data_IF_828197631321
#
_entry.id   IF_828197631321
#
_cell.length_a   1.000
_cell.length_b   1.000
_cell.length_c   1.000
_cell.angle_alpha   90.00
_cell.angle_beta   90.00
_cell.angle_gamma   90.00
#
_symmetry.space_group_name_H-M   'P 1'
#
loop_
_entity.id
_entity.type
_entity.pdbx_description
1 polymer ?
#
# COMPACT_ATOMS: atom_id res chain seq x y z
N UNK A 1 -17.35 15.84 -0.12
CA UNK A 1 -16.11 16.03 1.41
C UNK A 1 -17.01 15.69 2.60
N UNK A 2 -17.17 14.87 3.43
CA UNK A 2 -17.57 14.77 4.80
C UNK A 2 -16.37 15.57 5.52
N UNK A 3 -17.35 16.42 6.12
CA UNK A 3 -16.40 17.34 7.03
C UNK A 3 -15.78 17.20 8.21
N UNK A 4 -14.25 17.49 8.52
CA UNK A 4 -13.61 16.77 9.56
C UNK A 4 -14.58 17.16 10.65
N UNK A 5 -14.29 15.99 11.83
CA UNK A 5 -14.70 16.50 13.14
C UNK A 5 -13.92 18.10 13.53
N UNK A 6 -14.66 18.47 14.63
CA UNK A 6 -13.82 19.72 15.48
C UNK A 6 -12.91 19.16 16.64
N UNK A 7 -13.39 17.96 17.07
CA UNK A 7 -12.50 17.37 17.77
C UNK A 7 -11.83 16.20 17.33
N UNK A 8 -10.34 15.88 18.61
CA UNK A 8 -9.65 14.45 17.81
C UNK A 8 -10.60 13.55 18.12
N UNK A 9 -10.82 12.58 16.88
CA UNK A 9 -11.49 11.19 17.35
C UNK A 9 -9.91 10.18 17.31
N UNK A 10 -10.36 8.80 16.75
CA UNK A 10 -9.48 7.60 16.57
C UNK A 10 -8.63 7.96 15.05
N UNK A 11 -9.96 8.43 13.91
CA UNK A 11 -9.81 8.02 12.82
C UNK A 11 -9.01 10.04 12.65
N UNK A 12 -9.10 11.00 13.26
CA UNK A 12 -8.96 12.36 12.66
C UNK A 12 -8.08 12.61 14.02
N UNK A 13 -7.03 12.37 14.03
CA UNK A 13 -5.84 12.66 14.70
C UNK A 13 -5.42 14.45 15.34
N UNK A 14 -5.37 15.06 14.14
CA UNK A 14 -5.57 16.48 13.78
C UNK A 14 -6.32 16.91 13.45
N UNK A 15 -7.53 17.62 14.03
CA UNK A 15 -8.58 17.92 13.65
C UNK A 15 -7.92 19.42 12.57
N UNK A 16 -8.65 19.92 11.19
CA UNK A 16 -7.85 20.91 10.53
C UNK A 16 -6.56 20.46 9.89
N UNK A 17 -6.12 18.92 10.02
CA UNK A 17 -4.80 18.82 9.11
C UNK A 17 -5.32 17.27 8.81
N UNK A 18 -5.77 17.15 7.43
CA UNK A 18 -5.79 16.01 6.99
C UNK A 18 -4.78 14.88 6.28
N UNK A 19 -4.33 15.60 6.01
CA UNK A 19 -2.54 14.92 5.42
C UNK A 19 -2.36 14.05 7.00
N UNK A 20 -1.76 15.09 8.32
CA UNK A 20 -1.34 14.11 9.44
C UNK A 20 -2.22 13.14 9.46
N UNK A 21 -3.38 13.23 9.84
CA UNK A 21 -4.49 12.62 10.14
C UNK A 21 -4.76 11.39 9.80
N UNK A 22 -4.62 11.50 8.34
CA UNK A 22 -4.72 10.25 7.52
C UNK A 22 -3.05 9.56 7.54
N UNK A 23 -1.97 10.23 7.58
CA UNK A 23 -0.55 9.56 7.74
C UNK A 23 -0.48 8.62 8.64
N UNK A 24 -1.35 8.96 9.82
CA UNK A 24 -1.06 8.91 11.19
C UNK A 24 -1.92 7.48 11.33
N UNK A 25 -3.09 7.51 11.26
CA UNK A 25 -4.03 6.70 10.87
C UNK A 25 -3.68 5.15 10.24
N UNK A 26 -3.16 5.60 9.07
CA UNK A 26 -2.10 4.56 8.56
C UNK A 26 -1.06 3.90 9.36
N UNK A 27 -0.16 4.56 10.47
CA UNK A 27 0.46 4.50 11.00
C UNK A 27 -0.29 2.96 12.19
N UNK A 28 -1.42 3.89 12.59
CA UNK A 28 -2.04 3.21 13.77
C UNK A 28 -2.85 1.79 13.26
N UNK A 29 -2.92 1.80 11.92
CA UNK A 29 -3.44 0.45 11.30
C UNK A 29 -2.80 -0.37 11.22
N UNK A 30 -1.32 -0.17 11.75
CA UNK A 30 0.02 -1.13 11.49
C UNK A 30 0.20 -1.53 12.95
N UNK A 31 -0.13 -1.14 14.37
CA UNK A 31 -0.41 -1.74 15.38
C UNK A 31 -0.57 -3.38 15.48
N UNK A 32 -1.66 -3.57 15.12
CA UNK A 32 -1.95 -4.73 15.09
C UNK A 32 -0.88 -6.16 14.58
N UNK A 33 -0.13 -5.33 13.90
CA UNK A 33 0.69 -6.40 13.11
C UNK A 33 2.43 -6.39 13.42
N UNK A 34 2.41 -5.31 14.79
CA UNK A 34 3.59 -5.24 15.67
C UNK A 34 4.71 -4.46 14.72
N UNK A 35 4.17 -3.87 13.98
CA UNK A 35 4.77 -2.43 12.59
C UNK A 35 4.43 -1.00 13.43
N UNK A 36 3.92 -1.23 14.51
CA UNK A 36 4.19 0.62 15.39
C UNK A 36 3.38 -0.07 16.65
N UNK A 37 3.85 0.96 17.85
CA UNK A 37 3.09 0.83 18.99
C UNK A 37 2.27 2.17 19.37
N UNK A 38 1.27 1.70 20.02
CA UNK A 38 0.22 2.63 20.53
C UNK A 38 0.81 3.93 21.19
N UNK A 39 1.72 3.70 22.54
CA UNK A 39 2.74 4.72 23.20
C UNK A 39 3.58 5.32 22.41
N UNK A 40 4.48 4.65 21.59
CA UNK A 40 5.17 5.46 20.27
C UNK A 40 4.22 6.56 19.45
N UNK A 41 3.21 5.98 19.05
CA UNK A 41 2.55 6.92 18.02
C UNK A 41 1.71 8.28 19.03
N UNK A 42 1.56 8.14 20.34
CA UNK A 42 0.60 8.56 21.24
C UNK A 42 2.25 10.28 21.58
N UNK A 43 3.39 9.77 21.66
CA UNK A 43 4.40 10.26 22.08
C UNK A 43 4.55 11.65 20.97
N UNK A 44 4.93 10.65 19.68
CA UNK A 44 5.04 11.92 18.62
C UNK A 44 3.60 12.81 18.39
N UNK A 45 2.43 12.17 18.41
CA UNK A 45 1.46 12.84 18.02
C UNK A 45 1.51 14.36 19.05
N UNK A 46 1.85 13.59 20.40
CA UNK A 46 1.90 14.95 21.54
C UNK A 46 2.29 16.30 20.62
N UNK A 47 3.83 15.83 20.89
CA UNK A 47 5.21 16.45 20.09
C UNK A 47 4.43 17.50 18.90
N UNK A 48 3.88 16.64 18.06
CA UNK A 48 3.43 16.86 16.40
C UNK A 48 2.46 18.29 16.95
N UNK A 49 1.30 17.99 18.01
CA UNK A 49 0.45 18.65 18.47
C UNK A 49 1.06 20.21 19.03
N UNK A 50 1.87 20.42 19.66
CA UNK A 50 2.91 21.31 20.19
C UNK A 50 3.50 22.08 18.72
N UNK A 51 3.57 21.87 18.08
CA UNK A 51 3.96 21.92 16.75
C UNK A 51 3.08 22.52 15.40
N UNK A 52 1.69 22.46 15.91
CA UNK A 52 0.96 22.48 14.92
C UNK A 52 0.94 24.06 13.90
N UNK A 53 1.55 24.71 15.17
CA UNK A 53 1.49 26.08 14.70
C UNK A 53 2.75 26.68 14.15
N UNK A 54 3.58 25.63 13.83
CA UNK A 54 4.74 26.12 12.74
C UNK A 54 4.52 26.39 11.72
N UNK A 55 5.54 26.88 10.70
CA UNK A 55 5.01 27.86 9.29
C UNK A 55 5.17 26.48 8.22
N UNK A 56 6.39 25.54 9.04
CA UNK A 56 7.20 24.20 7.98
C UNK A 56 6.40 23.08 8.77
N UNK A 57 4.75 22.64 8.36
CA UNK A 57 4.27 21.71 8.90
C UNK A 57 4.93 20.02 8.62
N UNK A 58 5.07 20.06 7.05
CA UNK A 58 6.03 19.01 6.38
C UNK A 58 7.28 18.64 6.97
N UNK A 59 8.08 19.86 7.51
CA UNK A 59 9.39 19.32 8.27
C UNK A 59 9.15 19.13 9.83
N UNK A 60 8.39 19.92 10.34
CA UNK A 60 7.64 19.48 12.05
C UNK A 60 7.52 17.46 11.57
N UNK A 61 6.50 17.09 10.53
CA UNK A 61 6.29 15.84 10.65
C UNK A 61 7.50 15.02 10.34
N UNK A 62 8.63 15.39 9.46
CA UNK A 62 9.55 14.97 8.90
C UNK A 62 10.55 14.77 10.37
N UNK A 63 10.95 15.59 10.77
CA UNK A 63 11.21 15.62 11.84
C UNK A 63 10.78 14.42 12.90
N UNK A 64 9.58 14.82 13.75
CA UNK A 64 9.14 14.41 14.57
C UNK A 64 8.75 12.53 14.55
N UNK A 65 8.66 12.09 13.41
CA UNK A 65 8.87 10.35 12.76
C UNK A 65 10.01 10.28 12.91
N UNK A 66 10.93 10.81 12.15
CA UNK A 66 12.49 10.43 12.24
C UNK A 66 12.80 10.20 13.25
N UNK A 67 12.79 10.96 14.89
CA UNK A 67 13.31 10.85 15.44
C UNK A 67 13.15 9.67 16.35
N UNK A 68 11.70 9.65 16.23
CA UNK A 68 11.23 8.09 16.94
C UNK A 68 11.78 6.95 16.18
N UNK A 69 12.24 7.04 15.16
CA UNK A 69 12.17 5.92 14.48
C UNK A 69 13.85 5.97 15.00
N UNK A 70 14.86 6.65 14.86
CA UNK A 70 16.35 6.97 15.20
C UNK A 70 16.18 5.96 16.78
N UNK A 71 15.61 6.20 18.05
CA UNK A 71 15.15 6.16 18.90
C UNK A 71 14.90 4.35 18.68
N UNK A 72 14.12 3.99 18.03
CA UNK A 72 13.82 2.63 17.90
C UNK A 72 14.96 1.90 17.19
N UNK A 73 14.98 2.36 16.06
CA UNK A 73 16.03 1.56 15.27
C UNK A 73 17.70 1.70 16.37
N UNK A 74 18.24 2.53 17.04
CA UNK A 74 19.24 2.18 17.97
C UNK A 74 18.98 1.21 19.02
N UNK A 75 17.99 0.94 19.44
CA UNK A 75 17.27 -0.14 20.63
C UNK A 75 17.37 -1.40 19.92
N UNK A 76 17.11 -1.56 18.04
CA UNK A 76 16.95 -2.62 17.34
C UNK A 76 18.50 -3.23 17.32
N UNK A 77 19.62 -1.90 16.79
CA UNK A 77 21.07 -1.93 16.51
C UNK A 77 21.84 -2.33 18.08
N UNK A 78 21.35 -1.63 19.08
CA UNK A 78 21.80 -2.53 20.30
C UNK A 78 21.34 -3.77 21.06
N UNK A 79 20.10 -4.67 20.53
CA UNK A 79 19.60 -5.66 20.34
C UNK A 79 20.48 -6.60 19.56
N UNK A 80 20.73 -6.12 18.22
CA UNK A 80 21.49 -6.94 17.14
C UNK A 80 22.79 -7.05 17.70
N UNK A 81 23.49 -6.49 18.65
CA UNK A 81 24.83 -6.07 18.76
C UNK A 81 25.41 -7.48 19.74
N UNK A 82 23.98 -7.51 20.66
CA UNK A 82 23.81 -8.59 21.54
C UNK A 82 23.10 -9.69 20.67
N UNK A 83 22.87 -9.98 19.77
CA UNK A 83 22.57 -11.55 19.22
C UNK A 83 21.29 -11.36 19.43
N UNK A 84 20.85 -10.88 20.01
CA UNK A 84 19.07 -11.02 20.37
C UNK A 84 18.76 -10.61 19.20
N UNK A 85 18.26 -11.51 18.03
CA UNK A 85 17.78 -11.15 16.84
C UNK A 85 16.35 -11.14 16.65
N UNK A 86 15.40 -11.59 17.55
CA UNK A 86 13.75 -11.70 17.56
C UNK A 86 13.67 -10.16 17.77
N UNK A 87 14.36 -9.61 19.30
CA UNK A 87 14.01 -8.24 19.57
C UNK A 87 14.40 -7.16 18.64
N UNK A 88 15.80 -7.56 18.28
CA UNK A 88 16.39 -6.61 16.69
C UNK A 88 14.86 -6.11 15.86
N UNK A 89 14.90 -7.71 15.33
CA UNK A 89 13.51 -7.36 14.52
C UNK A 89 12.07 -6.74 14.62
N UNK A 90 12.08 -6.91 15.62
CA UNK A 90 11.06 -5.99 16.17
C UNK A 90 10.67 -4.82 16.14
N UNK A 91 12.11 -4.49 16.90
CA UNK A 91 12.43 -2.68 16.77
C UNK A 91 12.53 -2.39 15.27
N UNK A 92 13.34 -3.09 14.78
CA UNK A 92 13.48 -2.83 13.00
C UNK A 92 12.49 -2.68 12.45
N UNK A 93 10.95 -3.72 12.75
CA UNK A 93 9.86 -3.56 11.74
C UNK A 93 9.27 -2.46 12.13
N UNK A 94 9.01 -1.65 13.53
CA UNK A 94 8.50 -0.19 14.18
C UNK A 94 9.63 0.87 13.12
N UNK A 95 10.67 0.68 13.58
CA UNK A 95 11.68 1.45 12.83
C UNK A 95 11.76 1.66 11.21
N UNK A 96 11.41 1.16 10.65
CA UNK A 96 11.10 0.79 8.84
C UNK A 96 9.74 2.08 9.05
N UNK A 97 8.83 1.15 9.32
CA UNK A 97 7.50 2.00 9.47
C UNK A 97 7.82 3.24 9.87
N UNK A 98 8.32 3.85 10.84
CA UNK A 98 8.59 5.48 11.30
C UNK A 98 9.39 5.57 10.26
N UNK A 99 10.30 5.58 9.58
CA UNK A 99 11.16 6.17 8.86
C UNK A 99 10.59 5.98 7.43
N UNK A 100 9.89 5.50 7.16
CA UNK A 100 8.92 5.49 6.45
C UNK A 100 7.41 6.17 6.21
N UNK A 101 7.06 6.67 7.48
CA UNK A 101 6.11 7.54 7.31
C UNK A 101 6.98 8.60 7.77
N UNK A 102 8.11 9.12 7.94
CA UNK A 102 8.93 10.55 8.05
C UNK A 102 8.51 11.08 6.72
N UNK A 103 9.74 10.22 5.59
CA UNK A 103 9.86 10.80 4.63
C UNK A 103 8.31 11.41 4.01
N UNK A 104 7.28 10.81 4.11
CA UNK A 104 5.88 10.91 3.10
C UNK A 104 5.81 12.27 2.71
N UNK A 105 6.52 12.84 3.58
CA UNK A 105 6.02 14.83 2.88
C UNK A 105 7.50 15.19 2.24
N UNK A 106 8.37 14.47 2.31
CA UNK A 106 9.73 14.85 2.03
C UNK A 106 10.21 15.26 0.92
N UNK A 107 9.75 16.02 -0.36
CA UNK A 107 10.08 16.24 -1.64
C UNK A 107 11.03 15.09 -2.14
N UNK A 108 11.05 14.80 -3.52
CA UNK A 108 12.09 13.80 -4.16
C UNK A 108 13.77 14.62 -3.91
N UNK A 109 14.45 14.05 -4.18
CA UNK A 109 15.76 14.12 -3.59
C UNK A 109 16.71 13.94 -2.24
N UNK A 110 17.74 14.20 -2.02
CA UNK A 110 19.10 13.52 -1.76
C UNK A 110 17.93 13.20 0.10
N UNK A 111 17.66 13.74 0.48
CA UNK A 111 16.63 13.92 1.97
C UNK A 111 15.90 12.66 2.03
N UNK A 112 15.24 12.81 0.99
CA UNK A 112 14.15 11.96 1.01
C UNK A 112 14.73 10.39 0.73
N UNK A 113 15.77 10.27 -0.26
CA UNK A 113 16.61 8.66 -0.64
C UNK A 113 17.35 8.67 0.89
N UNK A 114 17.57 9.41 1.67
CA UNK A 114 18.16 9.30 2.90
C UNK A 114 17.60 8.49 4.01
N UNK A 115 16.16 9.34 4.09
CA UNK A 115 15.36 8.68 5.28
C UNK A 115 14.51 7.06 4.53
N UNK A 116 14.49 7.02 3.16
CA UNK A 116 13.94 6.11 2.97
C UNK A 116 15.19 4.52 2.56
N UNK A 117 16.20 4.95 2.52
CA UNK A 117 17.19 4.19 3.01
C UNK A 117 17.49 3.04 4.31
N UNK A 118 17.19 4.09 5.34
CA UNK A 118 16.87 3.73 6.39
C UNK A 118 15.73 2.89 6.62
N UNK A 119 14.69 3.53 6.29
CA UNK A 119 12.99 2.66 6.13
C UNK A 119 13.97 1.46 5.64
N UNK A 120 14.18 1.38 4.35
CA UNK A 120 14.30 0.01 3.52
C UNK A 120 15.28 -0.88 4.36
N UNK A 121 16.50 -0.37 5.28
CA UNK A 121 17.67 -1.00 6.10
C UNK A 121 16.88 -1.81 7.11
N UNK A 122 15.33 -1.12 7.81
CA UNK A 122 15.35 -1.63 8.79
C UNK A 122 13.96 -2.84 8.55
N UNK A 123 13.61 -2.20 7.49
CA UNK A 123 12.36 -3.13 6.98
C UNK A 123 13.07 -4.86 6.49
N UNK A 124 14.35 -4.62 5.84
CA UNK A 124 14.90 -5.79 5.52
C UNK A 124 15.31 -6.87 6.65
N UNK A 125 16.06 -6.08 7.50
CA UNK A 125 16.44 -6.42 8.67
C UNK A 125 15.42 -7.23 9.82
N UNK A 126 14.31 -6.33 9.99
CA UNK A 126 12.95 -7.33 10.55
C UNK A 126 12.42 -8.39 9.85
N UNK A 127 12.52 -8.40 8.48
CA UNK A 127 12.16 -9.92 7.67
C UNK A 127 13.12 -10.62 7.79
N UNK A 128 13.95 -10.22 7.69
CA UNK A 128 15.44 -11.26 7.39
C UNK A 128 15.32 -11.83 9.25
N UNK A 129 14.76 -11.40 10.47
CA UNK A 129 15.17 -11.66 11.92
C UNK A 129 13.62 -12.52 12.18
N UNK A 130 12.31 -12.12 11.89
CA UNK A 130 11.32 -12.67 12.29
C UNK A 130 10.71 -13.45 11.15
N UNK A 131 10.97 -13.30 10.41
CA UNK A 131 9.99 -14.44 9.31
C UNK A 131 11.27 -14.72 7.82
N UNK A 132 12.35 -15.40 8.76
CA UNK A 132 13.88 -15.82 7.42
C UNK A 132 12.79 -17.09 6.42
N UNK A 133 12.30 -17.29 6.35
CA UNK A 133 11.22 -18.12 5.43
C UNK A 133 10.75 -17.14 4.41
N UNK A 134 10.94 -16.22 4.37
CA UNK A 134 10.22 -14.95 3.27
C UNK A 134 11.30 -15.03 2.04
N UNK A 135 11.08 -15.32 1.50
CA UNK A 135 11.86 -15.30 0.17
C UNK A 135 12.30 -13.67 -0.12
N UNK A 136 13.13 -13.49 -0.49
CA UNK A 136 13.40 -11.85 -1.10
C UNK A 136 13.96 -12.58 -2.77
N UNK A 137 13.09 -11.68 -3.80
CA UNK A 137 13.19 -12.28 -4.79
C UNK A 137 13.06 -10.79 -5.98
N UNK A 138 13.64 -11.41 -7.15
CA UNK A 138 13.24 -10.11 -8.05
C UNK A 138 12.75 -11.06 -9.55
N UNK A 139 11.95 -10.64 -9.88
CA UNK A 139 11.08 -10.84 -10.73
C UNK A 139 11.42 -9.90 -12.50
N UNK A 140 11.89 -10.81 -13.32
CA UNK A 140 12.53 -10.33 -14.43
C UNK A 140 11.32 -9.71 -15.39
N UNK A 141 11.81 -8.29 -15.56
CA UNK A 141 11.11 -7.41 -16.10
C UNK A 141 11.60 -6.43 -17.23
N UNK A 142 11.28 -6.47 -18.26
CA UNK A 142 11.72 -5.85 -19.68
C UNK A 142 13.41 -6.19 -19.68
N UNK A 143 14.30 -4.90 -19.38
CA UNK A 143 15.74 -5.53 -19.66
C UNK A 143 16.17 -5.20 -18.14
N UNK A 144 15.06 -5.62 -17.14
CA UNK A 144 15.69 -5.25 -15.69
C UNK A 144 14.65 -6.27 -14.83
N UNK A 145 14.85 -5.74 -13.44
CA UNK A 145 13.60 -6.88 -12.23
C UNK A 145 12.92 -5.67 -11.90
N UNK A 146 11.72 -6.46 -11.18
CA UNK A 146 11.14 -5.53 -9.94
C UNK A 146 11.32 -6.49 -8.44
N UNK A 147 11.97 -5.77 -7.42
CA UNK A 147 11.72 -6.45 -6.59
C UNK A 147 10.45 -6.95 -5.47
N UNK A 148 10.73 -7.98 -4.73
CA UNK A 148 10.09 -8.50 -4.44
C UNK A 148 10.12 -9.53 -2.60
N UNK A 149 8.50 -9.84 -2.08
CA UNK A 149 8.66 -10.81 -1.10
C UNK A 149 7.81 -12.33 -1.87
N UNK A 150 8.40 -13.20 -1.92
CA UNK A 150 7.72 -14.67 -1.82
C UNK A 150 7.49 -14.88 -0.65
N UNK A 151 6.25 -15.16 -0.22
CA UNK A 151 5.76 -16.02 1.08
C UNK A 151 5.32 -17.52 0.48
N UNK A 152 5.61 -18.54 1.24
CA UNK A 152 4.92 -19.82 0.74
C UNK A 152 4.10 -20.47 1.72
N UNK A 153 3.02 -20.58 0.82
CA UNK A 153 1.51 -21.03 1.80
C UNK A 153 1.87 -21.99 2.69
N UNK A 154 1.28 -21.91 3.46
CA UNK A 154 1.30 -23.62 4.21
C UNK A 154 0.53 -24.57 3.63
N UNK A 155 1.04 -26.04 3.96
CA UNK A 155 0.72 -26.94 3.36
C UNK A 155 1.85 -27.93 2.41
N UNK A 156 1.19 -29.09 1.71
CA UNK A 156 1.88 -29.67 0.59
C UNK A 156 1.49 -29.73 -0.82
N UNK A 157 1.96 -29.39 -1.88
CA UNK A 157 1.75 -29.92 -3.38
C UNK A 157 1.31 -27.96 -3.96
N UNK A 158 0.95 -27.94 -4.42
CA UNK A 158 0.56 -27.02 -6.06
C UNK A 158 -0.74 -26.02 -5.14
N UNK A 159 -0.59 -24.66 -4.92
CA UNK A 159 -1.54 -23.94 -3.88
C UNK A 159 -1.71 -22.23 -5.23
N UNK A 160 -3.23 -22.00 -4.62
CA UNK A 160 -3.70 -21.05 -5.04
C UNK A 160 -2.39 -19.76 -4.75
N UNK A 161 -2.25 -18.77 -5.37
CA UNK A 161 -1.76 -17.58 -5.47
C UNK A 161 -2.03 -16.02 -5.43
N UNK A 162 -2.13 -15.64 -4.49
CA UNK A 162 -1.60 -13.80 -4.60
C UNK A 162 -0.86 -13.20 -4.99
N UNK A 163 -1.22 -12.54 -6.07
CA UNK A 163 0.02 -11.24 -6.75
C UNK A 163 -0.17 -10.04 -5.63
N UNK A 164 0.24 -9.52 -5.21
CA UNK A 164 0.18 -8.26 -4.54
C UNK A 164 0.69 -7.03 -5.18
N UNK A 165 -0.05 -6.24 -5.88
CA UNK A 165 0.74 -4.86 -5.85
C UNK A 165 0.05 -3.80 -4.89
N UNK A 166 0.96 -2.68 -4.51
CA UNK A 166 0.66 -1.47 -3.39
C UNK A 166 -0.14 -0.56 -4.04
N UNK A 167 -0.43 0.45 -3.15
CA UNK A 167 -0.69 1.97 -3.50
C UNK A 167 0.98 2.65 -4.01
N UNK A 168 0.31 3.93 -4.35
CA UNK A 168 1.05 4.80 -4.72
C UNK A 168 2.41 5.55 -3.56
N UNK A 169 2.12 5.09 -2.30
CA UNK A 169 2.61 5.38 -0.93
C UNK A 169 2.87 4.53 0.17
N UNK A 170 2.77 3.17 -0.73
CA UNK A 170 3.61 2.17 0.81
C UNK A 170 4.91 0.97 -0.38
N UNK A 171 5.27 0.36 0.35
CA UNK A 171 5.87 -0.55 0.27
C UNK A 171 5.75 -2.45 0.16
N UNK A 172 5.93 -3.33 -0.72
CA UNK A 172 5.98 -4.57 -0.64
C UNK A 172 6.12 -4.93 0.77
N UNK A 173 7.13 -4.83 1.71
CA UNK A 173 7.06 -5.24 2.90
C UNK A 173 5.60 -5.30 4.02
N UNK A 174 5.14 -4.26 3.86
CA UNK A 174 3.89 -3.74 4.59
C UNK A 174 2.59 -4.70 4.12
N UNK A 175 2.81 -5.13 2.62
CA UNK A 175 1.64 -5.39 1.99
C UNK A 175 1.72 -7.30 2.46
N UNK A 176 3.28 -7.65 2.82
CA UNK A 176 3.60 -8.89 3.77
C UNK A 176 3.02 -8.97 4.88
N UNK A 177 3.49 -8.04 5.61
CA UNK A 177 3.19 -7.62 7.22
C UNK A 177 1.61 -7.51 7.05
N UNK A 178 0.40 -6.90 6.67
CA UNK A 178 -0.99 -6.96 7.21
C UNK A 178 -1.55 -8.14 6.49
N UNK A 179 -1.04 -8.79 5.58
CA UNK A 179 -1.59 -9.23 4.22
C UNK A 179 -1.11 -10.97 4.27
N UNK A 180 -0.20 -10.91 3.72
CA UNK A 180 0.81 -11.89 3.00
C UNK A 180 0.89 -13.15 3.74
N UNK A 181 1.47 -13.12 5.15
CA UNK A 181 2.01 -13.52 6.32
C UNK A 181 0.17 -14.02 6.59
N UNK A 182 -0.68 -13.87 6.88
CA UNK A 182 -2.03 -14.17 6.78
C UNK A 182 -2.73 -15.44 5.89
N UNK A 183 -2.42 -14.92 4.35
CA UNK A 183 -2.68 -15.54 3.57
C UNK A 183 -1.94 -16.87 3.30
N UNK A 184 -0.64 -16.57 3.32
CA UNK A 184 0.15 -17.88 3.69
C UNK A 184 -0.33 -19.01 4.91
N UNK A 185 -1.09 -18.66 5.97
CA UNK A 185 -1.23 -19.34 7.06
C UNK A 185 -2.81 -19.83 6.35
N UNK A 186 -3.31 -19.59 5.61
CA UNK A 186 -4.84 -20.28 4.88
C UNK A 186 -4.26 -21.08 3.62
N UNK A 187 -3.15 -21.08 2.75
CA UNK A 187 -2.32 -21.82 2.14
C UNK A 187 -2.25 -21.09 0.89
N UNK A 188 -2.35 -19.82 0.80
CA UNK A 188 -2.07 -19.26 -0.29
C UNK A 188 -0.72 -18.73 -0.38
N UNK A 189 0.01 -18.87 -1.39
CA UNK A 189 1.53 -18.85 -2.13
C UNK A 189 1.12 -17.00 -2.05
N UNK A 190 2.01 -16.19 -1.79
CA UNK A 190 1.94 -14.66 -2.49
C UNK A 190 3.22 -13.91 -2.94
N UNK A 191 3.23 -13.10 -3.62
CA UNK A 191 3.88 -12.64 -4.30
C UNK A 191 3.79 -10.85 -4.12
N UNK A 192 4.30 -10.36 -3.10
CA UNK A 192 3.91 -8.90 -2.38
C UNK A 192 4.88 -8.37 -3.58
N UNK A 193 4.89 -7.30 -4.21
CA UNK A 193 5.58 -6.70 -5.16
C UNK A 193 5.69 -5.21 -5.65
N UNK A 194 6.79 -4.69 -5.93
CA UNK A 194 6.69 -3.12 -6.06
C UNK A 194 7.17 -2.94 -7.64
N UNK A 195 6.01 -2.42 -8.42
CA UNK A 195 5.86 -2.24 -9.56
C UNK A 195 6.63 -1.14 -9.89
N UNK A 196 6.22 -0.23 -11.52
CA UNK A 196 6.96 0.78 -11.97
C UNK A 196 6.15 1.68 -10.80
N UNK A 197 6.64 2.60 -10.50
CA UNK A 197 6.60 3.84 -9.77
C UNK A 197 6.46 3.52 -8.40
N UNK A 198 6.50 2.24 -7.72
CA UNK A 198 6.17 1.95 -6.52
C UNK A 198 7.65 1.72 -5.48
N UNK A 199 7.63 2.08 -4.59
CA UNK A 199 8.89 1.90 -3.91
C UNK A 199 10.37 1.76 -3.97
N UNK A 200 10.90 0.64 -3.90
CA UNK A 200 12.37 0.42 -4.82
C UNK A 200 12.23 0.82 -6.07
N UNK A 201 11.50 0.58 -7.21
CA UNK A 201 11.64 1.08 -8.42
C UNK A 201 11.91 2.48 -8.49
N UNK A 202 10.83 2.89 -8.08
CA UNK A 202 10.79 4.67 -8.32
C UNK A 202 12.01 5.38 -7.25
N UNK A 203 12.22 4.53 -6.17
CA UNK A 203 13.07 5.52 -5.04
C UNK A 203 14.35 5.62 -5.81
N UNK A 204 15.25 3.82 -5.68
CA UNK A 204 16.72 3.27 -6.10
C UNK A 204 17.01 3.29 -7.60
N UNK A 205 15.48 3.10 -8.31
CA UNK A 205 15.84 3.14 -9.99
C UNK A 205 15.69 3.91 -11.01
N UNK A 206 14.91 5.00 -10.49
CA UNK A 206 13.94 5.90 -11.15
C UNK A 206 13.06 5.61 -11.99
N UNK A 207 12.52 4.33 -11.63
CA UNK A 207 11.31 3.61 -13.12
C UNK A 207 9.90 4.43 -12.35
N UNK A 208 9.57 5.01 -13.47
CA UNK A 208 7.81 5.88 -12.64
C UNK A 208 7.14 5.15 -13.63
N UNK A 209 5.76 5.16 -12.88
CA UNK A 209 4.62 4.87 -13.52
C UNK A 209 4.29 4.64 -14.49
N UNK A 210 3.41 3.56 -14.84
CA UNK A 210 2.97 3.56 -16.28
C UNK A 210 1.35 3.40 -16.02
N UNK A 211 0.92 3.52 -17.74
CA UNK A 211 -0.72 2.85 -17.36
C UNK A 211 -1.48 2.10 -17.69
N UNK A 212 -0.15 1.29 -18.44
CA UNK A 212 -0.23 -0.15 -18.72
C UNK A 212 0.45 -1.32 -18.37
N UNK A 213 0.04 -0.95 -16.62
CA UNK A 213 0.41 -1.82 -15.67
C UNK A 213 -0.22 -3.27 -16.30
N UNK A 214 -0.51 -3.73 -16.55
CA UNK A 214 -0.79 -5.34 -17.70
C UNK A 214 1.02 -5.60 -17.61
N UNK A 215 1.90 -4.57 -18.04
CA UNK A 215 3.14 -5.66 -18.77
C UNK A 215 3.93 -5.84 -17.17
N UNK A 216 3.76 -5.27 -16.13
CA UNK A 216 3.85 -5.69 -14.53
C UNK A 216 3.44 -6.91 -14.04
N UNK A 217 1.71 -6.49 -14.47
CA UNK A 217 1.37 -8.18 -13.87
C UNK A 217 1.27 -9.14 -14.64
N UNK A 218 2.22 -9.08 -15.91
CA UNK A 218 2.27 -10.17 -16.94
C UNK A 218 3.40 -10.60 -16.15
N UNK A 219 4.53 -9.96 -15.86
CA UNK A 219 5.62 -10.48 -15.81
C UNK A 219 5.43 -11.41 -14.18
N UNK A 220 4.51 -10.61 -13.34
CA UNK A 220 4.48 -11.27 -11.81
C UNK A 220 3.93 -12.69 -12.21
N UNK A 221 2.98 -12.48 -12.87
CA UNK A 221 2.26 -14.34 -13.16
C UNK A 221 3.23 -15.39 -14.29
N UNK A 222 4.17 -14.86 -14.80
CA UNK A 222 5.09 -15.69 -15.64
C UNK A 222 5.74 -16.36 -14.43
N UNK A 223 6.85 -14.64 -13.51
CA UNK A 223 7.80 -15.47 -12.43
C UNK A 223 6.75 -16.61 -10.97
N UNK A 224 5.30 -16.39 -11.02
CA UNK A 224 5.24 -17.04 -10.01
C UNK A 224 4.62 -18.47 -10.27
N UNK A 225 4.41 -18.41 -11.70
CA UNK A 225 3.62 -20.08 -12.33
C UNK A 225 5.19 -20.85 -12.96
N UNK A 226 6.25 -20.15 -12.80
CA UNK A 226 7.61 -20.76 -12.88
C UNK A 226 8.00 -21.95 -11.58
N UNK A 227 7.40 -21.47 -10.39
CA UNK A 227 7.78 -21.45 -9.14
C UNK A 227 6.97 -23.22 -9.11
N UNK A 228 7.10 -24.03 -8.53
CA UNK A 228 6.71 -25.67 -8.41
C UNK A 228 5.34 -26.05 -7.39
N UNK A 229 5.87 -24.56 -6.68
CA UNK A 229 4.42 -24.65 -5.80
C UNK A 229 3.53 -24.08 -5.28
N UNK A 230 2.80 -23.27 -7.33
CA UNK A 230 2.77 -22.48 -7.86
C UNK A 230 1.48 -23.33 -8.40
N UNK A 231 0.25 -22.89 -8.31
CA UNK A 231 -1.12 -23.96 -9.46
C UNK A 231 -1.16 -22.78 -10.39
N UNK A 232 -0.75 -22.84 -11.74
CA UNK A 232 -1.31 -21.54 -12.24
C UNK A 232 -2.56 -21.32 -12.86
N UNK A 233 -3.59 -22.56 -12.68
CA UNK A 233 -5.19 -22.54 -12.76
C UNK A 233 -5.42 -21.29 -12.02
N UNK A 234 -4.91 -21.14 -10.71
CA UNK A 234 -4.88 -20.13 -9.24
C UNK A 234 -4.31 -19.64 -8.73
N UNK A 235 -3.95 -18.34 -9.64
CA UNK A 235 -2.95 -17.40 -9.93
C UNK A 235 -4.11 -15.74 -9.71
N UNK A 236 -4.36 -15.61 -8.72
CA UNK A 236 -5.12 -14.31 -8.20
C UNK A 236 -4.09 -13.00 -8.38
N UNK A 237 -4.36 -11.61 -8.55
CA UNK A 237 -4.46 -10.33 -8.68
C UNK A 237 -4.85 -9.67 -7.48
N UNK A 238 -4.14 -8.56 -6.41
CA UNK A 238 -5.13 -8.24 -5.88
C UNK A 238 -3.82 -6.41 -6.02
N UNK A 239 -4.58 -5.68 -5.93
CA UNK A 239 -4.19 -4.27 -5.81
C UNK A 239 -4.85 -3.40 -4.28
N UNK A 240 -4.12 -2.60 -3.71
CA UNK A 240 -5.05 -1.65 -2.97
C UNK A 240 -4.38 -0.29 -3.20
N UNK A 241 -5.74 0.78 -3.15
CA UNK A 241 -5.45 1.82 -2.95
C UNK A 241 -5.34 2.52 -4.31
N UNK A 242 -4.06 2.89 -4.85
CA UNK A 242 -3.36 2.86 -6.29
C UNK A 242 -3.70 1.74 -7.06
N UNK A 243 -3.40 0.48 -6.50
CA UNK A 243 -3.62 -0.49 -6.74
C UNK A 243 -4.60 -1.13 -7.46
N UNK A 244 -6.08 -0.39 -6.72
CA UNK A 244 -7.44 -0.96 -7.27
C UNK A 244 -7.37 -0.07 -8.49
N UNK A 245 -6.84 0.27 -9.29
CA UNK A 245 -6.78 1.12 -10.38
C UNK A 245 -5.93 -0.38 -11.52
N UNK A 246 -4.59 -0.51 -11.39
CA UNK A 246 -4.24 -1.58 -11.34
C UNK A 246 -4.38 -3.13 -11.75
N UNK A 247 -4.86 -3.28 -10.59
CA UNK A 247 -5.89 -4.80 -10.53
C UNK A 247 -6.73 -5.38 -11.59
N UNK A 248 -7.81 -4.16 -11.68
CA UNK A 248 -8.55 -4.66 -13.01
C UNK A 248 -7.89 -3.90 -13.87
N UNK A 249 -7.06 -3.22 -14.21
CA UNK A 249 -6.38 -2.85 -15.46
C UNK A 249 -5.41 -4.15 -15.96
N UNK A 250 -5.09 -4.70 -14.80
CA UNK A 250 -4.31 -6.28 -15.40
C UNK A 250 -4.92 -6.85 -15.76
N UNK A 251 -6.19 -7.54 -15.20
CA UNK A 251 -6.73 -8.42 -15.23
C UNK A 251 -7.67 -8.60 -16.98
N UNK A 252 -8.20 -7.01 -16.98
CA UNK A 252 -8.22 -6.48 -18.77
C UNK A 252 -7.93 -7.16 -19.58
N UNK A 253 -6.57 -7.43 -19.51
CA UNK A 253 -5.45 -7.76 -20.58
C UNK A 253 -4.62 -8.18 -20.29
N UNK A 254 -4.40 -8.98 -19.14
CA UNK A 254 -3.70 -10.51 -18.76
C UNK A 254 -4.52 -11.48 -18.41
N UNK A 255 -5.11 -12.01 -19.22
CA UNK A 255 -6.56 -13.15 -19.27
C UNK A 255 -6.03 -14.60 -17.94
N UNK A 256 -4.83 -14.71 -17.97
CA UNK A 256 -4.39 -15.84 -17.17
C UNK A 256 -5.00 -15.40 -15.91
N UNK A 257 -5.13 -14.00 -14.89
CA UNK A 257 -5.44 -14.37 -13.60
C UNK A 257 -6.90 -14.75 -13.52
N UNK A 258 -6.64 -15.72 -12.20
CA UNK A 258 -7.90 -16.40 -12.37
C UNK A 258 -9.15 -15.74 -11.24
N UNK A 259 -8.68 -14.53 -10.80
CA UNK A 259 -9.67 -13.58 -9.91
C UNK A 259 -8.66 -12.16 -9.70
N UNK A 260 -9.51 -10.97 -9.43
CA UNK A 260 -9.15 -9.98 -9.36
C UNK A 260 -9.78 -9.38 -7.96
N UNK A 261 -8.67 -8.95 -6.89
CA UNK A 261 -9.23 -7.77 -5.85
C UNK A 261 -8.95 -6.49 -5.66
N UNK A 262 -9.74 -6.09 -5.62
CA UNK A 262 -9.86 -4.31 -4.76
C UNK A 262 -9.82 -4.20 -3.93
N UNK A 263 -9.13 -3.26 -2.70
CA UNK A 263 -9.10 -3.18 -1.53
C UNK A 263 -9.01 -2.02 -1.61
N UNK A 264 -9.94 -1.08 -1.36
CA UNK A 264 -9.85 0.70 -1.42
C UNK A 264 -9.62 0.64 -3.16
N UNK A 265 -10.92 0.68 -3.78
CA UNK A 265 -11.04 1.08 -5.28
C UNK A 265 -10.56 2.23 -5.44
N UNK A 266 -10.08 2.65 -6.60
CA UNK A 266 -9.33 4.01 -6.97
C UNK A 266 -10.45 4.35 -7.41
N UNK A 267 -10.17 6.26 -7.51
CA UNK A 267 -11.25 6.71 -8.52
C UNK A 267 -11.37 6.05 -10.28
N UNK A 268 -12.15 6.14 -10.58
CA UNK A 268 -12.49 6.12 -11.84
C UNK A 268 -10.96 6.63 -13.54
N UNK A 269 -10.96 7.55 -12.60
CA UNK A 269 -9.81 8.37 -13.36
C UNK A 269 -8.80 9.16 -12.21
N UNK A 270 -7.51 8.83 -12.63
CA UNK A 270 -6.64 9.31 -12.09
C UNK A 270 -6.68 10.70 -11.62
N UNK A 271 -6.99 11.50 -13.39
CA UNK A 271 -7.03 12.77 -13.93
C UNK A 271 -7.81 13.71 -12.33
N UNK A 272 -9.09 12.79 -12.08
CA UNK A 272 -10.14 13.62 -11.08
C UNK A 272 -9.59 13.99 -9.87
N UNK A 273 -8.87 12.97 -9.39
CA UNK A 273 -8.09 12.90 -7.90
C UNK A 273 -6.84 13.40 -8.00
N UNK A 274 -6.03 13.53 -9.08
CA UNK A 274 -4.90 14.34 -9.19
C UNK A 274 -5.88 16.17 -9.18
N UNK A 275 -6.66 16.18 -10.14
CA UNK A 275 -7.06 17.59 -10.49
C UNK A 275 -7.71 18.25 -9.06
N UNK A 276 -8.14 17.37 -8.35
CA UNK A 276 -9.14 17.59 -7.01
C UNK A 276 -8.12 17.79 -5.98
N UNK A 277 -7.03 17.29 -6.05
CA UNK A 277 -5.63 17.63 -5.31
C UNK A 277 -4.96 19.15 -5.08
N UNK A 278 -5.16 19.55 -6.30
CA UNK A 278 -4.46 21.15 -6.47
C UNK A 278 -5.91 21.85 -5.90
N UNK A 279 -5.43 23.32 -5.38
CA UNK A 279 -4.19 23.25 -4.60
C UNK A 279 -4.29 22.11 -3.63
N UNK A 280 -3.04 22.13 -2.70
CA UNK A 280 -2.73 21.71 -1.94
C UNK A 280 -3.52 22.10 -0.64
N UNK A 281 -4.59 21.97 0.35
CA UNK A 281 -5.28 22.39 1.21
C UNK A 281 -4.62 21.13 2.09
N UNK A 282 -3.57 20.93 3.06
CA UNK A 282 -3.38 20.24 4.12
C UNK A 282 -4.83 19.94 4.56
N UNK A 283 -5.74 20.72 4.34
CA UNK A 283 -7.10 20.69 5.65
C UNK A 283 -8.10 19.35 4.33
N UNK A 284 -7.40 19.59 3.45
CA UNK A 284 -8.19 18.84 2.10
C UNK A 284 -7.62 17.47 1.54
N UNK A 285 -6.67 17.71 1.26
CA UNK A 285 -5.46 16.61 0.99
C UNK A 285 -5.07 15.99 2.08
N UNK A 286 -4.86 14.25 1.48
CA UNK A 286 -4.18 13.42 2.55
C UNK A 286 -2.86 12.99 1.65
N UNK A 287 -2.54 13.48 0.80
CA UNK A 287 -1.24 13.36 -0.01
C UNK A 287 -0.35 14.83 -0.29
N UNK A 288 0.39 14.51 -0.84
CA UNK A 288 1.66 15.99 -1.07
C UNK A 288 1.27 16.34 -2.74
N UNK A 289 1.35 17.26 -3.08
CA UNK A 289 1.40 18.10 -4.54
C UNK A 289 2.52 17.11 -5.05
N UNK A 290 3.30 17.03 -4.80
CA UNK A 290 4.26 16.48 -5.59
C UNK A 290 4.28 14.30 -5.71
N UNK A 291 3.38 14.40 -5.42
CA UNK A 291 3.56 13.05 -5.40
C UNK A 291 3.30 12.48 -6.64
N UNK A 292 2.13 12.39 -7.55
CA UNK A 292 1.70 12.36 -9.18
C UNK A 292 2.63 12.51 -9.89
N UNK A 293 3.82 13.87 -9.76
CA UNK A 293 4.30 14.33 -10.71
C UNK A 293 5.52 13.29 -10.44
N UNK A 294 6.16 13.15 -9.40
CA UNK A 294 7.33 12.71 -9.18
C UNK A 294 7.20 10.99 -9.57
N UNK A 295 6.13 9.89 -9.05
CA UNK A 295 5.48 8.49 -9.27
C UNK A 295 5.58 7.99 -10.82
N UNK A 296 4.85 9.43 -11.81
CA UNK A 296 5.55 9.50 -13.00
C UNK A 296 6.35 9.81 -13.41
N UNK A 297 7.10 10.69 -12.66
CA UNK A 297 8.71 10.97 -13.44
C UNK A 297 7.91 12.20 -14.76
N UNK A 298 6.95 13.03 -14.37
CA UNK A 298 6.59 14.35 -15.14
C UNK A 298 7.52 15.19 -14.86
N UNK A 299 8.23 16.03 -15.87
CA UNK A 299 9.08 17.26 -15.26
C UNK A 299 8.39 18.28 -14.92
N UNK A 300 6.83 18.34 -15.20
CA UNK A 300 6.11 19.30 -14.39
C UNK A 300 4.92 19.11 -14.14
N UNK A 301 3.79 19.54 -13.00
CA UNK A 301 2.48 19.50 -13.25
C UNK A 301 1.60 19.02 -14.22
N UNK A 302 1.55 20.77 -15.26
CA UNK A 302 0.71 20.41 -16.35
C UNK A 302 0.60 19.01 -16.80
N UNK A 303 2.26 18.36 -17.30
CA UNK A 303 2.48 17.40 -17.85
C UNK A 303 2.17 15.99 -16.99
N UNK A 304 2.37 16.40 -15.78
CA UNK A 304 1.78 15.02 -14.67
C UNK A 304 -0.08 14.89 -14.90
N UNK A 305 -0.40 16.36 -15.03
CA UNK A 305 -2.28 16.06 -15.47
C UNK A 305 -2.70 15.21 -16.73
N UNK A 306 -1.80 15.69 -17.70
CA UNK A 306 -2.06 14.96 -18.93
C UNK A 306 -1.68 13.53 -18.78
N UNK A 307 -0.84 13.61 -18.03
CA UNK A 307 -0.50 11.58 -17.76
C UNK A 307 -1.60 11.02 -16.96
N UNK A 308 -2.05 11.71 -16.06
CA UNK A 308 -3.22 11.17 -15.52
C UNK A 308 -4.82 10.61 -16.20
N UNK A 309 -4.92 11.27 -17.09
CA UNK A 309 -5.90 11.06 -18.40
C UNK A 309 -5.77 9.90 -18.83
N UNK A 310 -4.56 9.28 -19.12
CA UNK A 310 -4.00 7.45 -19.16
C UNK A 310 -4.60 6.74 -18.05
N UNK A 311 -4.27 7.05 -16.94
CA UNK A 311 -5.18 6.15 -15.81
C UNK A 311 -6.36 6.15 -15.55
N UNK A 312 -7.09 5.65 -16.47
CA UNK A 312 -8.66 5.17 -16.50
C UNK A 312 -9.22 4.00 -16.70
N UNK A 313 -10.01 3.68 -15.72
CA UNK A 313 -10.90 2.34 -16.05
C UNK A 313 -12.22 2.22 -17.07
N UNK A 314 -12.33 3.36 -17.79
CA UNK A 314 -12.74 3.51 -18.75
C UNK A 314 -13.01 2.44 -20.03
N UNK A 315 -13.57 2.09 -20.68
CA UNK A 315 -13.18 0.94 -21.63
C UNK A 315 -12.50 0.20 -21.36
N UNK A 316 -11.94 -0.39 -20.12
CA UNK A 316 -10.72 -0.89 -19.63
C UNK A 316 -11.79 -1.70 -18.33
N UNK A 317 -12.11 -1.67 -17.76
CA UNK A 317 -13.03 -2.37 -16.77
C UNK A 317 -14.22 -3.29 -16.74
N UNK A 318 -14.70 -2.63 -18.28
CA UNK A 318 -15.62 -3.80 -19.02
C UNK A 318 -15.34 -4.97 -19.89
N UNK A 319 -13.85 -5.09 -19.66
CA UNK A 319 -12.97 -6.26 -19.94
C UNK A 319 -12.66 -7.10 -19.42
N UNK A 320 -12.91 -6.98 -18.08
CA UNK A 320 -12.87 -7.98 -16.69
C UNK A 320 -13.68 -9.23 -16.88
N UNK A 321 -12.78 -10.20 -16.83
CA UNK A 321 -14.01 -11.22 -17.08
C UNK A 321 -13.78 -12.18 -16.08
N UNK A 322 -12.75 -12.15 -15.37
CA UNK A 322 -12.40 -13.25 -13.95
C UNK A 322 -13.61 -12.93 -12.83
N UNK A 323 -13.69 -13.60 -12.05
CA UNK A 323 -14.21 -13.25 -10.37
C UNK A 323 -13.45 -11.77 -9.45
N UNK A 324 -14.33 -11.14 -10.00
CA UNK A 324 -13.91 -9.76 -8.64
C UNK A 324 -14.55 -9.07 -7.43
N UNK A 325 -13.78 -9.30 -6.68
CA UNK A 325 -13.87 -8.86 -5.35
C UNK A 325 -13.85 -7.39 -4.86
N UNK A 326 -14.47 -6.18 -5.07
CA UNK A 326 -14.33 -4.93 -4.27
C UNK A 326 -14.81 -4.80 -2.82
N UNK A 327 -13.60 -4.16 -2.39
CA UNK A 327 -13.55 -4.16 -0.97
C UNK A 327 -13.44 -2.43 -0.93
N UNK A 328 -14.07 -1.75 0.01
CA UNK A 328 -14.80 -0.11 0.04
C UNK A 328 -15.10 0.00 1.47
N UNK A 329 -14.33 1.66 2.06
CA UNK A 329 -14.93 2.04 3.13
C UNK A 329 -15.89 2.88 2.97
N UNK A 330 -17.00 3.12 4.05
CA UNK A 330 -17.92 4.24 3.77
C UNK A 330 -17.42 5.48 4.01
N UNK A 331 -16.76 5.55 5.06
CA UNK A 331 -15.71 6.82 5.47
C UNK A 331 -14.47 7.06 4.63
N UNK A 332 -14.27 6.07 3.33
CA UNK A 332 -13.30 6.63 2.82
C UNK A 332 -13.43 8.07 2.15
N UNK A 333 -12.19 8.66 2.81
CA UNK A 333 -11.68 10.31 2.49
C UNK A 333 -10.55 10.77 1.66
N UNK A 334 -10.31 9.40 0.83
CA UNK A 334 -9.11 9.79 -0.17
C UNK A 334 -9.80 8.93 -1.55
N UNK A 335 -10.76 7.92 -1.45
CA UNK A 335 -11.23 8.11 -2.68
C UNK A 335 -13.19 7.86 -2.58
N UNK A 336 -14.09 8.81 -3.13
CA UNK A 336 -15.19 8.41 -2.76
C UNK A 336 -16.11 6.86 -2.88
N UNK A 337 -16.89 6.65 -2.27
CA UNK A 337 -17.35 5.42 -2.11
C UNK A 337 -18.48 5.42 -3.80
N UNK A 338 -18.52 6.50 -4.33
CA UNK A 338 -19.08 6.37 -5.43
C UNK A 338 -18.32 5.60 -7.03
N UNK A 339 -16.86 5.57 -6.18
CA UNK A 339 -16.33 5.25 -7.12
C UNK A 339 -16.21 3.85 -7.11
N UNK A 340 -16.27 3.25 -6.13
CA UNK A 340 -16.46 1.84 -5.67
C UNK A 340 -17.81 1.39 -6.04
N UNK A 341 -18.83 2.04 -6.50
CA UNK A 341 -19.94 1.70 -7.04
C UNK A 341 -20.13 1.61 -8.20
N UNK A 342 -19.40 2.72 -8.96
CA UNK A 342 -19.16 2.62 -10.31
C UNK A 342 -18.42 1.80 -11.18
N UNK A 343 -17.20 1.43 -10.14
CA UNK A 343 -16.46 -0.21 -10.65
C UNK A 343 -17.42 -0.90 -10.77
N UNK A 344 -17.95 -1.42 -9.40
CA UNK A 344 -19.17 -2.49 -9.13
C UNK A 344 -20.02 -2.67 -10.37
N UNK A 345 -20.48 -1.47 -10.91
CA UNK A 345 -21.37 -1.35 -12.09
C UNK A 345 -20.87 -1.86 -13.53
N UNK A 346 -20.12 -0.81 -13.70
CA UNK A 346 -19.30 -1.07 -15.10
C UNK A 346 -18.01 -2.32 -15.72
N UNK A 347 -17.52 -2.88 -14.42
CA UNK A 347 -16.68 -4.23 -14.47
C UNK A 347 -17.35 -5.00 -15.02
N UNK A 348 -16.93 -5.98 -16.34
CA UNK A 348 -17.06 -6.59 -17.38
C UNK A 348 -17.68 -8.20 -16.46
N UNK A 349 -17.11 -8.29 -15.71
CA UNK A 349 -17.20 -9.60 -14.76
C UNK A 349 -18.43 -9.79 -14.51
N UNK A 350 -19.10 -11.66 -15.13
CA UNK A 350 -20.18 -11.47 -14.57
C UNK A 350 -20.44 -12.35 -13.18
N UNK A 351 -19.25 -12.37 -12.28
CA UNK A 351 -18.87 -13.15 -10.82
C UNK A 351 -18.14 -11.66 -10.33
N UNK A 352 -18.80 -10.82 -9.81
CA UNK A 352 -18.04 -9.62 -9.70
C UNK A 352 -19.26 -9.36 -7.74
N UNK A 353 -18.67 -8.76 -7.12
CA UNK A 353 -18.96 -8.57 -5.82
C UNK A 353 -18.27 -7.72 -4.83
N UNK A 354 -19.47 -6.52 -4.47
CA UNK A 354 -19.00 -5.28 -3.49
C UNK A 354 -19.09 -6.00 -2.14
N UNK A 355 -18.23 -5.25 -1.17
CA UNK A 355 -18.63 -5.25 0.05
C UNK A 355 -18.13 -4.01 0.83
N UNK A 356 -18.92 -3.42 1.27
CA UNK A 356 -18.93 -1.87 1.98
C UNK A 356 -18.86 -2.22 3.18
N UNK A 357 -17.89 -1.52 3.97
CA UNK A 357 -17.71 -1.47 5.41
C UNK A 357 -17.98 -0.39 5.80
N UNK A 358 -19.16 -0.45 6.78
CA UNK A 358 -19.60 0.54 7.60
C UNK A 358 -19.16 0.97 9.15
N UNK A 359 -19.33 1.85 9.57
CA UNK A 359 -18.47 2.02 11.08
C UNK A 359 -19.13 1.30 12.00
N UNK A 360 -20.39 0.82 11.59
CA UNK A 360 -20.67 -0.13 13.26
C UNK A 360 -19.90 -1.54 13.05
N UNK A 361 -18.87 -1.72 11.32
CA UNK A 361 -18.31 -3.16 11.26
C UNK A 361 -17.36 -3.13 11.50
N UNK A 362 -16.46 -1.51 11.60
CA UNK A 362 -15.39 -1.11 11.42
C UNK A 362 -14.67 -1.43 10.11
N UNK A 363 -13.28 -1.06 9.94
CA UNK A 363 -13.12 -0.85 8.47
C UNK A 363 -13.57 -0.04 7.64
N UNK A 364 -14.23 0.96 7.90
CA UNK A 364 -14.80 1.87 7.33
C UNK A 364 -14.08 2.73 6.16
N UNK A 365 -12.83 2.90 7.05
CA UNK A 365 -11.77 4.13 6.42
C UNK A 365 -10.90 3.36 4.99
N UNK A 366 -10.36 4.36 4.48
CA UNK A 366 -9.26 4.19 2.99
C UNK A 366 -8.96 2.71 3.73
N UNK A 367 -8.81 1.97 2.29
CA UNK A 367 -8.06 0.35 2.78
C UNK A 367 -8.35 -0.29 3.90
N UNK A 368 -9.40 0.36 4.45
CA UNK A 368 -9.86 -0.56 5.70
C UNK A 368 -8.08 -0.39 7.32
N UNK A 369 -7.85 0.92 6.96
CA UNK A 369 -7.08 1.05 7.78
C UNK A 369 -7.10 1.20 9.62
N UNK A 370 -8.38 0.91 9.78
CA UNK A 370 -9.29 1.28 10.57
C UNK A 370 -9.17 0.05 11.77
N UNK A 371 -9.28 -1.37 10.63
CA UNK A 371 -9.45 -2.14 10.48
C UNK A 371 -9.30 -3.57 9.44
N UNK A 372 -7.86 -3.40 9.19
CA UNK A 372 -7.33 -4.13 7.67
C UNK A 372 -7.96 -5.71 7.66
N UNK A 373 -7.64 -6.11 9.46
CA UNK A 373 -7.47 -7.52 9.20
C UNK A 373 -9.33 -8.05 8.69
N UNK A 374 -10.13 -7.72 8.75
CA UNK A 374 -11.09 -7.52 8.70
C UNK A 374 -11.77 -7.53 6.96
N UNK A 375 -10.98 -6.67 6.45
CA UNK A 375 -10.51 -6.75 4.76
C UNK A 375 -9.82 -8.20 4.30
N UNK A 376 -8.72 -8.41 5.35
CA UNK A 376 -7.94 -9.29 4.93
C UNK A 376 -8.98 -10.89 4.89
N UNK A 377 -9.58 -11.04 6.03
CA UNK A 377 -9.96 -12.28 6.56
C UNK A 377 -10.93 -12.83 5.29
N UNK A 378 -11.91 -11.42 4.82
CA UNK A 378 -13.07 -11.38 3.82
C UNK A 378 -12.29 -12.41 2.45
N UNK A 379 -11.34 -11.49 1.97
CA UNK A 379 -10.67 -11.78 0.63
C UNK A 379 -9.99 -13.10 0.92
N UNK A 380 -9.39 -13.55 1.67
CA UNK A 380 -8.83 -15.04 2.26
C UNK A 380 -9.36 -15.53 2.19
N UNK A 381 -11.00 -15.41 2.67
CA UNK A 381 -11.77 -16.62 2.64
C UNK A 381 -12.33 -16.74 1.16
N UNK A 382 -12.57 -15.32 0.57
CA UNK A 382 -13.39 -15.48 -0.76
C UNK A 382 -11.90 -15.90 -1.63
N UNK A 383 -11.04 -15.82 -1.98
CA UNK A 383 -10.34 -16.58 -2.38
C UNK A 383 -10.03 -17.86 -2.16
N UNK A 384 -10.31 -18.88 -1.26
CA UNK A 384 -10.30 -20.18 -0.97
C UNK A 384 -11.30 -20.45 -2.09
N UNK A 385 -12.76 -20.25 -1.70
CA UNK A 385 -13.99 -20.51 -2.14
C UNK A 385 -13.97 -20.63 -3.63
N UNK A 386 -13.22 -19.18 -3.90
CA UNK A 386 -13.50 -18.78 -5.64
C UNK A 386 -12.15 -19.68 -6.21
N UNK A 387 -11.05 -20.30 -5.83
CA UNK A 387 -9.54 -20.83 -7.01
C UNK A 387 -9.77 -22.50 -6.45
#
# INVERSE_FOLDING_TARGET
>A
MVSMPSEPTWQVTFPGNLRWSNATQIVKGMVAYGAAAMAEIDLIVRRLRERAGEPDLDKAWAEEWSREADRVARIGDEADADGRAITAGNQYMRAGNYYYSAERFIPPGDEKMAMYRKALRCYQAAMQRLHPEIERVEVPYEDTSLPAWFVKGRGLGKRPTMVMFDGMDNAKEMSVIFAGIDFAKRGINVLAIDGPGQSEPLRLHNMPTRHDYEVAGTAAYDYVTSRPEVDPARVAVMGYSFGGYQAPRICAFEKRYAACVCLGAMHWNVYDFVKGHAPADPRQTSGSTFQWRWVTGAPDVPTALEWAKKFTLEGVAEKVECPVLILHGENDRVVPIADAHKLHERIGSKNKHLKIFTEAEGGAEHCQVDNRQLGVDIIGDWLLKTL
#
